data_IF_334882525455
#
_entry.id   IF_334882525455
#
_cell.length_a   1.000
_cell.length_b   1.000
_cell.length_c   1.000
_cell.angle_alpha   90.00
_cell.angle_beta   90.00
_cell.angle_gamma   90.00
#
_symmetry.space_group_name_H-M   'P 1'
#
loop_
_entity.id
_entity.type
_entity.pdbx_description
1 polymer ?
#
# COMPACT_ATOMS: atom_id res chain seq x y z
N UNK A 1 -13.03 -22.58 14.34
CA UNK A 1 -13.15 -21.14 15.08
C UNK A 1 -13.41 -20.11 13.82
N UNK A 2 -14.71 -19.56 13.73
CA UNK A 2 -15.37 -18.99 12.83
C UNK A 2 -14.53 -17.22 13.20
N UNK A 3 -13.67 -16.88 12.59
CA UNK A 3 -13.15 -15.38 12.59
C UNK A 3 -13.88 -14.38 12.28
N UNK A 4 -14.51 -13.89 12.78
CA UNK A 4 -15.72 -12.99 12.67
C UNK A 4 -14.49 -11.43 11.98
N UNK A 5 -13.86 -11.32 10.49
CA UNK A 5 -13.25 -10.41 10.01
C UNK A 5 -14.17 -9.48 10.25
N UNK A 6 -13.79 -8.31 10.69
CA UNK A 6 -14.05 -6.90 10.66
C UNK A 6 -13.83 -5.90 9.44
N UNK A 7 -14.96 -6.15 7.88
CA UNK A 7 -14.56 -6.11 6.93
C UNK A 7 -15.14 -4.49 6.78
N UNK A 8 -14.73 -2.95 6.64
CA UNK A 8 -15.35 -2.09 6.34
C UNK A 8 -15.80 -1.93 5.01
N UNK A 9 -16.93 -1.61 5.22
CA UNK A 9 -17.70 -1.27 3.53
C UNK A 9 -18.55 0.21 3.91
N UNK A 10 -18.56 0.89 2.90
CA UNK A 10 -19.71 1.66 2.85
C UNK A 10 -21.34 1.02 3.04
N UNK A 11 -22.16 2.01 3.66
CA UNK A 11 -21.79 3.60 3.66
C UNK A 11 -20.77 3.76 4.94
N UNK A 12 -20.01 4.84 4.90
CA UNK A 12 -18.82 5.36 5.76
C UNK A 12 -19.65 6.36 6.80
N UNK A 13 -19.11 6.12 7.86
CA UNK A 13 -19.37 7.14 9.51
C UNK A 13 -19.02 8.26 8.70
N UNK A 14 -18.93 9.05 9.58
CA UNK A 14 -18.12 10.80 9.55
C UNK A 14 -16.63 10.36 9.21
N UNK A 15 -15.77 9.69 10.03
CA UNK A 15 -14.46 9.24 9.51
C UNK A 15 -14.12 8.73 8.00
N UNK A 16 -14.45 8.16 8.18
CA UNK A 16 -14.82 6.94 6.73
C UNK A 16 -14.43 7.87 5.57
N UNK A 17 -15.99 8.94 5.75
CA UNK A 17 -16.27 9.87 4.87
C UNK A 17 -15.02 10.83 3.92
N UNK A 18 -14.60 11.39 5.44
CA UNK A 18 -13.10 12.30 5.05
C UNK A 18 -12.69 10.86 4.76
N UNK A 19 -12.31 10.11 5.16
CA UNK A 19 -10.45 9.40 4.75
C UNK A 19 -11.08 9.06 3.37
N UNK A 20 -12.17 8.71 2.35
CA UNK A 20 -12.76 8.48 1.21
C UNK A 20 -12.53 9.96 0.32
N UNK A 21 -12.86 10.78 1.06
CA UNK A 21 -12.88 11.90 0.50
C UNK A 21 -11.19 12.53 0.03
N UNK A 22 -10.02 12.75 1.15
CA UNK A 22 -9.43 12.78 1.08
C UNK A 22 -7.91 11.92 -0.18
N UNK A 23 -8.91 10.48 0.03
CA UNK A 23 -8.38 9.71 -0.84
C UNK A 23 -8.62 9.77 -2.54
N UNK A 24 -10.00 9.90 -2.66
CA UNK A 24 -10.25 10.82 -4.00
C UNK A 24 -10.19 11.91 -4.23
N UNK A 25 -9.53 13.01 -3.35
CA UNK A 25 -8.23 13.71 -3.61
C UNK A 25 -7.87 13.98 -4.73
N UNK A 26 -6.72 12.58 -3.95
CA UNK A 26 -5.37 12.48 -4.11
C UNK A 26 -5.65 11.91 -5.65
N UNK A 27 -6.49 10.69 -5.78
CA UNK A 27 -6.59 10.02 -6.92
C UNK A 27 -6.70 10.98 -7.83
N UNK A 28 -7.91 11.69 -8.19
CA UNK A 28 -7.52 12.95 -8.81
C UNK A 28 -7.19 13.77 -9.29
N UNK A 29 -6.46 14.43 -7.58
CA UNK A 29 -5.54 15.60 -8.61
C UNK A 29 -3.93 15.28 -8.82
N UNK A 30 -3.59 14.60 -8.43
CA UNK A 30 -2.18 13.52 -8.96
C UNK A 30 -2.32 12.36 -10.23
N UNK A 31 -3.52 12.62 -10.67
CA UNK A 31 -4.14 11.29 -11.86
C UNK A 31 -3.48 10.19 -11.80
N UNK A 32 -3.43 9.46 -10.16
CA UNK A 32 -2.49 8.16 -9.71
C UNK A 32 -2.90 7.13 -10.68
N UNK A 33 -4.77 6.99 -11.00
CA UNK A 33 -5.33 5.97 -11.68
C UNK A 33 -4.98 6.29 -13.25
N UNK A 34 -4.49 7.20 -13.98
CA UNK A 34 -4.51 7.32 -15.25
C UNK A 34 -3.83 6.40 -16.14
N UNK A 35 -4.32 5.71 -16.89
CA UNK A 35 -3.55 4.48 -17.44
C UNK A 35 -3.07 3.58 -16.82
N UNK A 36 -3.51 3.08 -15.92
CA UNK A 36 -3.92 2.16 -14.70
C UNK A 36 -4.94 0.69 -15.56
N UNK A 37 -4.76 -0.19 -15.83
CA UNK A 37 -5.17 -1.84 -16.34
C UNK A 37 -5.32 -2.40 -14.83
N UNK A 38 -4.40 -2.28 -14.45
CA UNK A 38 -4.13 -3.59 -13.07
C UNK A 38 -3.11 -2.69 -12.41
N UNK A 39 -3.86 -2.95 -10.70
CA UNK A 39 -3.06 -2.21 -9.54
C UNK A 39 -2.95 -3.25 -8.61
N UNK A 40 -1.62 -3.23 -8.27
CA UNK A 40 -1.09 -4.03 -6.97
C UNK A 40 -1.30 -3.09 -5.29
N UNK A 41 -1.35 -4.05 -4.46
CA UNK A 41 -1.36 -2.92 -3.54
C UNK A 41 -0.89 -3.53 -2.04
N UNK A 42 0.55 -2.99 -1.68
CA UNK A 42 1.51 -3.60 -0.41
C UNK A 42 0.88 -3.34 0.57
N UNK A 43 1.11 -4.83 0.72
CA UNK A 43 -0.63 -5.02 2.37
C UNK A 43 0.33 -5.84 3.21
N UNK A 44 0.78 -4.67 4.10
CA UNK A 44 1.84 -5.15 5.16
C UNK A 44 0.53 -5.86 6.31
N UNK A 45 -0.33 -5.47 6.59
CA UNK A 45 -1.27 -6.14 7.27
C UNK A 45 -1.41 -4.87 8.93
N UNK A 46 -0.85 -3.80 8.53
CA UNK A 46 -0.88 -2.68 9.19
C UNK A 46 -2.76 -1.91 8.90
N UNK A 47 -2.60 -0.87 9.75
CA UNK A 47 -4.13 -0.03 9.90
C UNK A 47 -3.96 0.61 8.27
N UNK A 48 -2.90 1.05 8.06
CA UNK A 48 -2.73 1.92 6.75
C UNK A 48 -2.81 1.54 5.37
N UNK A 49 -2.37 -0.15 5.23
CA UNK A 49 -2.30 -0.87 4.38
C UNK A 49 -3.81 -1.07 4.27
N UNK A 50 -4.33 -1.52 5.13
CA UNK A 50 -5.99 -2.56 5.05
C UNK A 50 -6.79 -1.14 4.94
N UNK A 51 -6.56 0.43 5.15
CA UNK A 51 -7.44 1.32 5.22
C UNK A 51 -7.34 1.05 3.55
N UNK A 52 -6.10 1.32 2.85
CA UNK A 52 -5.98 1.50 1.65
C UNK A 52 -7.12 0.57 0.55
N UNK A 53 -6.67 -0.55 1.03
CA UNK A 53 -6.91 -1.72 0.48
C UNK A 53 -8.48 -1.74 0.69
N UNK A 54 -9.61 -0.95 1.63
CA UNK A 54 -10.47 -0.73 1.64
C UNK A 54 -11.55 0.51 0.87
N UNK A 55 -10.56 1.66 0.88
CA UNK A 55 -10.77 2.51 0.46
C UNK A 55 -10.93 2.43 -0.98
N UNK A 56 -9.67 1.55 -1.52
CA UNK A 56 -9.57 1.73 -3.16
C UNK A 56 -10.79 0.42 -3.84
N UNK A 57 -11.36 -0.73 -2.62
CA UNK A 57 -12.20 -1.17 -3.21
C UNK A 57 -13.34 -0.87 -3.20
N UNK A 58 -13.78 -0.11 -2.32
CA UNK A 58 -15.18 1.25 -2.50
C UNK A 58 -15.11 2.13 -3.46
N UNK A 59 -14.26 2.65 -4.28
CA UNK A 59 -13.54 3.56 -4.77
C UNK A 59 -13.67 3.35 -6.00
N UNK A 60 -13.10 2.07 -6.70
CA UNK A 60 -12.97 1.79 -8.34
C UNK A 60 -14.24 1.10 -8.68
N UNK A 61 -14.73 1.69 -9.94
CA UNK A 61 -15.72 1.29 -9.90
C UNK A 61 -17.25 2.01 -9.40
N UNK A 62 -16.59 3.29 -8.78
CA UNK A 62 -17.81 4.07 -8.19
C UNK A 62 -17.16 5.42 -8.35
N UNK A 63 -16.81 6.11 -9.73
CA UNK A 63 -16.33 7.22 -10.00
C UNK A 63 -15.13 7.09 -10.63
N UNK A 64 -14.73 6.12 -10.17
CA UNK A 64 -13.18 5.79 -10.96
C UNK A 64 -13.32 4.30 -11.75
N UNK A 65 -12.26 4.47 -12.62
CA UNK A 65 -12.33 2.83 -13.97
C UNK A 65 -12.69 1.67 -12.74
N UNK A 66 -13.21 0.66 -12.91
CA UNK A 66 -13.16 -0.56 -12.49
C UNK A 66 -11.60 -1.23 -12.77
N UNK A 67 -11.01 -1.50 -12.17
CA UNK A 67 -9.37 -1.78 -12.17
C UNK A 67 -9.27 -2.91 -11.02
N UNK A 68 -8.85 -4.12 -11.54
CA UNK A 68 -8.89 -5.37 -10.56
C UNK A 68 -7.53 -4.93 -9.57
N UNK A 69 -7.67 -5.43 -8.30
CA UNK A 69 -7.01 -4.98 -7.23
C UNK A 69 -6.43 -6.53 -6.87
N UNK A 70 -5.09 -6.34 -7.00
CA UNK A 70 -4.14 -7.80 -5.95
C UNK A 70 -3.22 -7.32 -4.77
N UNK A 71 -4.11 -7.75 -3.95
CA UNK A 71 -2.85 -7.46 -2.41
C UNK A 71 -1.51 -8.41 -2.43
N UNK A 72 -0.08 -7.77 -2.59
CA UNK A 72 1.11 -8.49 -2.43
C UNK A 72 1.10 -8.32 -0.73
N UNK A 73 1.74 -9.53 0.09
CA UNK A 73 1.90 -9.63 1.81
C UNK A 73 3.78 -9.82 1.46
N UNK A 74 4.44 -9.56 2.16
CA UNK A 74 5.65 -9.79 2.46
C UNK A 74 5.90 -10.05 3.98
N UNK A 75 5.74 -11.54 4.28
CA UNK A 75 5.96 -11.96 5.26
C UNK A 75 7.48 -12.72 5.84
N UNK A 76 7.74 -13.10 6.92
CA UNK A 76 8.49 -13.58 7.17
C UNK A 76 9.11 -13.02 9.18
N UNK A 77 9.80 -14.52 9.89
CA UNK A 77 10.10 -14.41 11.03
C UNK A 77 10.87 -13.28 11.53
N UNK A 78 11.62 -12.65 11.15
CA UNK A 78 12.25 -11.41 11.39
C UNK A 78 11.45 -10.01 10.74
N UNK A 79 10.40 -9.95 9.71
CA UNK A 79 9.82 -8.88 8.71
C UNK A 79 8.78 -8.43 9.91
N UNK A 80 9.55 -6.86 9.75
CA UNK A 80 8.08 -5.74 10.34
C UNK A 80 6.63 -6.10 10.14
N UNK A 81 5.84 -6.74 10.89
CA UNK A 81 4.88 -7.64 10.76
C UNK A 81 4.76 -9.02 11.06
N UNK A 82 5.59 -9.44 11.63
CA UNK A 82 5.63 -10.75 11.95
C UNK A 82 4.86 -11.82 12.85
N UNK A 83 4.16 -10.67 13.60
CA UNK A 83 2.63 -11.00 14.33
C UNK A 83 1.42 -10.98 13.24
N UNK A 84 1.51 -10.43 12.36
CA UNK A 84 0.47 -10.55 11.11
C UNK A 84 -0.15 -11.61 10.74
N UNK A 85 -0.91 -12.54 11.22
CA UNK A 85 -0.95 -13.89 10.85
C UNK A 85 -1.79 -14.03 9.39
N UNK A 86 -1.04 -14.76 8.32
CA UNK A 86 -1.42 -14.45 6.65
C UNK A 86 -2.75 -15.16 6.33
N UNK A 87 -3.54 -15.92 7.49
CA UNK A 87 -4.88 -16.47 7.17
C UNK A 87 -5.79 -15.10 7.77
N UNK A 88 -5.03 -14.17 8.52
CA UNK A 88 -6.19 -13.14 8.50
C UNK A 88 -6.46 -12.26 7.36
N UNK A 89 -5.20 -11.71 6.61
CA UNK A 89 -5.18 -11.26 5.72
C UNK A 89 -5.66 -11.37 4.23
N UNK A 90 -5.28 -13.10 4.42
CA UNK A 90 -5.75 -13.97 3.07
C UNK A 90 -7.60 -13.61 3.62
N UNK A 91 -8.09 -14.21 4.29
CA UNK A 91 -9.60 -14.01 4.50
C UNK A 91 -10.17 -12.81 4.18
N UNK A 92 -9.39 -11.77 4.87
CA UNK A 92 -9.90 -10.43 4.38
C UNK A 92 -10.06 -9.77 2.53
N UNK A 93 -9.34 -10.82 2.36
CA UNK A 93 -8.74 -10.41 0.46
C UNK A 93 -9.96 -11.37 -0.11
N UNK A 94 -10.03 -12.47 0.40
CA UNK A 94 -11.05 -13.22 0.01
C UNK A 94 -12.76 -12.82 0.32
N UNK A 95 -12.84 -12.33 1.04
CA UNK A 95 -14.01 -11.94 1.25
C UNK A 95 -14.48 -10.30 0.74
N UNK A 96 -13.68 -9.61 -0.11
CA UNK A 96 -13.33 -8.66 -0.62
C UNK A 96 -13.30 -8.76 -1.83
N UNK A 97 -13.11 -10.01 -2.68
CA UNK A 97 -13.08 -10.24 -3.62
C UNK A 97 -12.05 -9.94 -4.52
N UNK A 98 -10.48 -9.76 -3.71
CA UNK A 98 -8.99 -9.52 -4.51
C UNK A 98 -8.42 -10.47 -3.86
N UNK A 99 -7.28 -10.38 -5.92
CA UNK A 99 -6.29 -11.38 -5.69
C UNK A 99 -5.21 -11.23 -4.26
N UNK A 100 -4.73 -12.37 -4.09
CA UNK A 100 -3.37 -12.32 -2.78
C UNK A 100 -2.27 -13.30 -3.09
N UNK A 101 -1.44 -12.73 -2.77
CA UNK A 101 0.00 -12.98 -2.92
C UNK A 101 0.68 -12.70 -1.79
N UNK A 102 1.23 -14.05 -1.12
CA UNK A 102 2.43 -14.05 -0.38
C UNK A 102 3.11 -14.29 -0.94
N UNK A 103 4.59 -13.47 -0.29
CA UNK A 103 6.36 -13.69 -0.45
C UNK A 103 6.56 -13.73 1.15
N UNK A 104 7.94 -14.41 0.51
CA UNK A 104 8.58 -14.80 2.22
C UNK A 104 9.72 -14.39 2.04
N UNK A 105 10.13 -13.23 2.64
CA UNK A 105 11.30 -12.15 3.23
C UNK A 105 12.23 -13.46 3.14
N UNK A 106 13.60 -13.62 2.94
CA UNK A 106 14.84 -13.87 3.23
C UNK A 106 15.96 -14.10 4.27
N UNK A 107 15.49 -12.53 5.21
CA UNK A 107 16.24 -12.04 6.01
C UNK A 107 16.24 -12.54 6.91
N UNK A 108 17.62 -13.22 7.87
CA UNK A 108 18.06 -13.55 9.02
C UNK A 108 18.12 -12.45 9.58
N UNK A 109 18.37 -13.13 11.38
CA UNK A 109 18.58 -12.28 12.60
C UNK A 109 20.33 -11.37 11.98
N UNK A 110 21.01 -12.52 11.30
CA UNK A 110 22.35 -12.17 11.50
C UNK A 110 22.77 -10.52 10.44
N UNK A 111 21.89 -10.22 9.79
CA UNK A 111 21.39 -9.59 8.70
C UNK A 111 20.46 -8.54 8.87
N UNK A 112 19.92 -8.58 9.93
CA UNK A 112 19.02 -7.20 10.45
C UNK A 112 19.34 -5.79 10.35
N UNK A 113 19.50 -5.01 9.16
CA UNK A 113 19.29 -3.86 9.16
C UNK A 113 18.07 -3.40 8.78
N UNK A 114 17.49 -2.34 9.36
CA UNK A 114 15.91 -2.04 8.52
C UNK A 114 16.24 -1.25 7.62
N UNK A 115 17.40 -0.91 7.15
CA UNK A 115 17.77 -0.45 5.32
C UNK A 115 17.53 -1.49 4.41
N UNK A 116 18.31 -2.60 4.77
CA UNK A 116 18.29 -3.93 3.60
C UNK A 116 17.17 -4.66 3.50
N UNK A 117 16.18 -5.11 4.78
CA UNK A 117 15.05 -5.54 5.03
C UNK A 117 13.72 -4.31 4.10
N UNK A 118 13.72 -2.89 4.48
CA UNK A 118 13.07 -2.22 3.37
C UNK A 118 13.32 -2.74 1.91
N UNK A 119 14.19 -2.35 1.56
CA UNK A 119 15.32 -2.83 -0.12
C UNK A 119 14.74 -4.38 -0.55
N UNK A 120 14.63 -5.05 0.11
CA UNK A 120 14.28 -6.03 0.02
C UNK A 120 13.19 -6.71 -0.49
N UNK A 121 12.22 -5.98 0.50
CA UNK A 121 10.64 -6.54 0.68
C UNK A 121 10.21 -5.52 -0.71
N UNK A 122 10.10 -4.18 -1.12
CA UNK A 122 10.07 -3.91 -2.23
C UNK A 122 10.55 -4.72 -3.10
N UNK A 123 11.52 -4.59 -3.28
CA UNK A 123 12.15 -5.85 -4.75
C UNK A 123 11.22 -6.89 -4.76
N UNK A 124 10.76 -7.52 -3.55
CA UNK A 124 9.64 -8.87 -3.75
C UNK A 124 8.35 -8.35 -4.19
N UNK A 125 7.98 -7.11 -3.55
CA UNK A 125 6.74 -6.38 -4.28
C UNK A 125 6.64 -6.33 -5.11
N UNK A 126 7.93 -5.70 -5.95
CA UNK A 126 7.78 -5.56 -7.53
C UNK A 126 7.72 -6.60 -8.23
N UNK A 127 8.57 -7.79 -8.29
CA UNK A 127 8.70 -8.87 -9.23
C UNK A 127 7.59 -9.46 -8.57
N UNK A 128 6.83 -9.69 -7.29
CA UNK A 128 5.48 -10.04 -7.85
C UNK A 128 4.60 -9.27 -8.23
N UNK A 129 4.47 -7.93 -8.36
CA UNK A 129 3.48 -7.76 -9.07
C UNK A 129 3.85 -7.71 -10.85
N UNK A 130 5.48 -7.71 -11.20
CA UNK A 130 5.46 -7.71 -12.50
C UNK A 130 4.87 -9.42 -12.95
N UNK A 131 5.33 -10.06 -12.52
CA UNK A 131 5.10 -12.00 -12.62
C UNK A 131 3.49 -11.88 -13.09
N UNK A 132 2.59 -11.11 -12.49
CA UNK A 132 0.60 -10.96 -12.95
C UNK A 132 1.11 -9.99 -14.08
N UNK A 133 1.98 -9.43 -14.32
CA UNK A 133 1.76 -8.12 -15.67
C UNK A 133 1.17 -6.77 -14.87
N UNK A 134 1.55 -6.06 -13.62
CA UNK A 134 0.80 -5.29 -12.74
C UNK A 134 2.22 -4.17 -12.81
N UNK A 135 2.08 -3.18 -13.50
CA UNK A 135 2.96 -2.04 -13.33
C UNK A 135 2.48 -1.37 -12.01
N UNK A 136 1.62 -0.80 -11.41
CA UNK A 136 1.19 0.20 -10.92
C UNK A 136 1.00 -0.04 -9.77
N UNK A 137 1.27 0.16 -8.53
CA UNK A 137 1.52 -0.45 -6.89
C UNK A 137 1.62 0.62 -5.96
N UNK A 138 0.09 0.38 -5.24
CA UNK A 138 -0.39 1.09 -4.51
C UNK A 138 0.40 1.19 -2.71
N UNK A 139 1.47 2.44 -2.07
CA UNK A 139 1.44 2.20 -0.84
C UNK A 139 0.64 2.80 0.39
N UNK A 140 0.41 2.33 1.58
CA UNK A 140 0.15 3.01 2.46
C UNK A 140 0.41 4.09 2.81
N UNK A 141 1.45 5.16 2.53
CA UNK A 141 2.08 5.65 3.15
C UNK A 141 1.15 7.31 2.75
N UNK A 142 1.08 7.56 4.36
CA UNK A 142 0.20 8.51 4.74
C UNK A 142 0.95 10.14 4.92
N UNK A 143 -0.08 11.50 5.12
CA UNK A 143 0.81 12.73 5.29
C UNK A 143 2.28 12.41 6.17
N UNK A 144 1.81 12.09 7.02
CA UNK A 144 3.05 12.19 8.21
C UNK A 144 4.22 11.34 7.90
N UNK A 145 4.04 10.34 7.11
CA UNK A 145 5.26 9.69 6.49
C UNK A 145 6.22 10.60 5.43
N UNK A 146 5.35 11.78 4.85
CA UNK A 146 6.10 12.72 3.96
C UNK A 146 6.56 13.76 4.49
N UNK A 147 6.04 14.02 5.79
CA UNK A 147 6.34 15.07 6.55
C UNK A 147 7.89 14.27 7.64
N UNK A 148 7.66 13.19 7.60
CA UNK A 148 9.50 12.58 8.14
C UNK A 148 10.12 12.68 7.32
N UNK A 149 9.64 12.16 6.17
CA UNK A 149 10.40 11.86 4.40
C UNK A 149 11.21 13.54 4.84
N UNK A 150 10.50 14.49 4.36
CA UNK A 150 11.00 15.95 4.38
C UNK A 150 11.98 16.05 5.44
N UNK A 151 11.50 16.09 6.91
CA UNK A 151 12.51 16.48 7.47
C UNK A 151 13.80 15.56 7.21
N UNK A 152 13.57 14.30 7.40
CA UNK A 152 14.99 13.33 6.89
C UNK A 152 15.52 14.42 6.13
N UNK A 153 15.53 14.35 5.13
CA UNK A 153 15.76 15.12 3.89
C UNK A 153 16.46 16.48 3.82
N UNK A 154 15.91 17.03 4.64
CA UNK A 154 16.07 18.79 5.25
C UNK A 154 17.37 18.55 6.01
N UNK A 155 17.28 17.71 6.89
CA UNK A 155 17.98 17.77 8.16
C UNK A 155 19.43 16.88 7.51
N UNK A 156 19.51 15.41 7.07
CA UNK A 156 20.74 14.84 6.85
C UNK A 156 21.27 15.23 5.46
N UNK A 157 20.45 15.75 4.22
CA UNK A 157 20.37 16.33 3.34
C UNK A 157 20.83 17.64 2.68
N UNK A 158 20.12 18.29 3.38
CA UNK A 158 19.57 19.46 2.87
C UNK A 158 19.03 19.75 1.89
N UNK A 159 18.19 19.03 1.53
CA UNK A 159 17.22 18.69 0.86
C UNK A 159 16.19 19.03 0.79
N UNK A 160 15.12 19.83 0.07
CA UNK A 160 13.69 20.26 0.03
C UNK A 160 12.75 18.81 -0.70
N UNK A 161 13.32 17.96 0.04
CA UNK A 161 12.47 16.79 -0.96
C UNK A 161 11.47 16.23 0.02
N UNK A 162 10.21 15.65 -0.45
CA UNK A 162 9.34 14.65 0.21
C UNK A 162 8.85 13.32 -0.46
N UNK A 163 7.95 12.33 -0.25
CA UNK A 163 7.66 11.55 -0.36
C UNK A 163 6.30 12.08 -2.14
N UNK A 164 6.55 11.86 -2.95
CA UNK A 164 6.10 12.12 -4.25
C UNK A 164 4.94 11.39 -4.05
N UNK A 165 3.72 11.74 -4.77
CA UNK A 165 2.54 10.85 -4.93
C UNK A 165 2.66 9.59 -5.94
N UNK A 166 3.21 10.30 -6.87
CA UNK A 166 3.25 9.17 -8.17
C UNK A 166 4.98 9.14 -8.02
N UNK A 167 5.29 7.76 -8.38
CA UNK A 167 7.21 8.06 -9.07
C UNK A 167 6.94 6.55 -10.18
N UNK A 168 7.45 7.12 -11.04
CA UNK A 168 7.89 5.94 -12.09
C UNK A 168 8.99 5.51 -11.66
N UNK A 169 9.58 4.27 -11.50
CA UNK A 169 10.71 3.40 -11.02
C UNK A 169 11.35 2.75 -12.58
N UNK A 170 12.22 3.55 -13.20
CA UNK A 170 12.03 3.17 -14.13
C UNK A 170 13.50 1.89 -14.50
N UNK A 171 14.06 1.67 -13.21
CA UNK A 171 15.20 0.33 -13.41
C UNK A 171 14.08 -0.71 -12.85
N UNK A 172 12.90 -0.76 -12.62
CA UNK A 172 12.26 -1.57 -11.77
C UNK A 172 10.63 -1.78 -12.59
N UNK A 173 10.29 -0.82 -14.03
CA UNK A 173 9.57 -0.39 -14.72
C UNK A 173 7.84 -0.52 -14.01
N UNK A 174 8.35 -0.32 -12.50
CA UNK A 174 6.83 -0.01 -11.88
C UNK A 174 7.01 1.03 -11.54
N UNK A 175 5.69 2.05 -11.32
CA UNK A 175 4.88 2.98 -10.81
C UNK A 175 4.32 2.91 -9.52
N UNK A 176 5.43 3.45 -8.26
CA UNK A 176 4.50 3.68 -7.09
C UNK A 176 3.56 4.60 -7.06
N UNK A 177 2.40 4.59 -6.58
CA UNK A 177 1.32 5.33 -5.91
C UNK A 177 1.21 5.49 -4.23
N UNK A 178 0.63 6.66 -4.01
CA UNK A 178 0.38 7.00 -2.68
C UNK A 178 -1.21 8.04 -2.07
N UNK A 179 -1.84 7.14 -2.09
CA UNK A 179 -3.61 7.56 -2.18
C UNK A 179 -3.73 8.32 -1.25
N UNK A 180 -3.03 8.04 -0.02
CA UNK A 180 -3.49 8.37 1.44
C UNK A 180 -2.47 9.38 1.99
N UNK A 181 -1.65 10.28 1.06
CA UNK A 181 -0.87 11.79 1.13
C UNK A 181 -1.82 12.61 1.81
N UNK A 182 -2.93 13.03 1.74
CA UNK A 182 -3.43 14.06 2.41
C UNK A 182 -3.96 13.18 3.82
N UNK A 183 -4.11 11.95 4.22
CA UNK A 183 -4.47 11.67 5.40
C UNK A 183 -3.75 11.56 6.34
N UNK A 184 -3.59 12.35 7.89
CA UNK A 184 -2.88 12.26 8.43
C UNK A 184 -3.39 11.59 9.73
N UNK A 185 -2.22 10.99 10.78
CA UNK A 185 -2.64 9.97 11.95
C UNK A 185 -2.71 10.75 13.05
N UNK A 186 -4.36 11.43 13.06
CA UNK A 186 -4.48 12.42 13.95
C UNK A 186 -5.40 11.78 14.98
#
# INVERSE_FOLDING_TARGET
>A
MQITLPIAKPPWTKLGRKLESMCRKALFEFELLEGVEKLAIALSGGKDSLTLLFLLKAILGQGFAKIPLTAIHVGGEFSCGAGVHTKFLQGICDTLEVDYIECTSTQKRETLACYSCSRERRKLIFDAAKERGIDTIAFGHHRDDSIQTLLLNLLHKAEFAANLPKITMVDYGVTIIRPLLYIGCD
#
